data_IF_458699561516
#
_entry.id   IF_458699561516
#
_cell.length_a   1.000
_cell.length_b   1.000
_cell.length_c   1.000
_cell.angle_alpha   90.00
_cell.angle_beta   90.00
_cell.angle_gamma   90.00
#
_symmetry.space_group_name_H-M   'P 1'
#
loop_
_entity.id
_entity.type
_entity.pdbx_description
1 polymer ?
#
# COMPACT_ATOMS: atom_id res chain seq x y z
N UNK A 1 -42.43 -6.38 -4.53
CA UNK A 1 -42.81 -5.05 -3.72
C UNK A 1 -43.18 -4.19 -4.30
N UNK A 2 -44.33 -3.10 -3.54
CA UNK A 2 -45.20 -2.54 -4.47
C UNK A 2 -44.91 -0.90 -3.26
N UNK A 3 -45.37 0.15 -4.37
CA UNK A 3 -45.70 1.32 -3.67
C UNK A 3 -46.74 2.08 -4.46
N UNK A 4 -47.60 2.03 -3.89
CA UNK A 4 -49.16 2.10 -4.44
C UNK A 4 -49.46 3.50 -4.94
N UNK A 5 -48.74 4.87 -3.81
CA UNK A 5 -48.57 6.12 -3.98
C UNK A 5 -47.75 6.29 -4.82
N UNK A 6 -47.10 5.86 -5.76
CA UNK A 6 -46.10 6.30 -6.52
C UNK A 6 -46.73 7.45 -7.82
N UNK A 7 -46.51 8.58 -7.56
CA UNK A 7 -46.18 9.40 -8.82
C UNK A 7 -45.19 10.27 -9.26
N UNK A 8 -45.04 11.15 -10.11
CA UNK A 8 -43.33 11.35 -10.56
C UNK A 8 -42.99 12.13 -9.96
N UNK A 9 -43.77 13.35 -8.89
CA UNK A 9 -43.15 13.87 -7.65
C UNK A 9 -43.08 13.48 -6.37
N UNK A 10 -43.75 12.23 -6.24
CA UNK A 10 -43.48 11.14 -5.07
C UNK A 10 -42.26 10.72 -4.37
N UNK A 11 -41.75 11.37 -4.52
CA UNK A 11 -40.33 10.24 -4.60
C UNK A 11 -39.22 10.29 -3.32
N UNK A 12 -39.85 10.58 -2.36
CA UNK A 12 -39.64 10.69 -0.74
C UNK A 12 -40.08 9.70 -0.16
N UNK A 13 -39.25 8.15 0.26
CA UNK A 13 -39.81 7.42 1.18
C UNK A 13 -40.37 7.95 2.39
N UNK A 14 -41.47 7.64 2.81
CA UNK A 14 -42.75 8.09 3.91
C UNK A 14 -42.23 7.04 5.04
N UNK A 15 -42.36 6.05 4.55
CA UNK A 15 -42.58 4.54 5.29
C UNK A 15 -42.48 3.29 4.88
N UNK A 16 -41.65 2.53 5.35
CA UNK A 16 -41.80 0.84 4.74
C UNK A 16 -42.44 -0.15 5.54
N UNK A 17 -43.44 -0.76 4.91
CA UNK A 17 -43.83 -2.37 5.46
C UNK A 17 -42.95 -3.84 5.12
N UNK A 18 -42.74 -4.12 5.71
CA UNK A 18 -42.09 -6.15 5.04
C UNK A 18 -42.71 -7.10 6.10
N UNK A 19 -43.70 -7.36 5.50
CA UNK A 19 -44.99 -8.62 5.86
C UNK A 19 -45.44 -7.79 6.49
N UNK A 20 -45.97 -6.76 6.04
CA UNK A 20 -47.21 -5.83 7.24
C UNK A 20 -46.79 -5.28 8.38
N UNK A 21 -45.40 -5.73 8.68
CA UNK A 21 -44.83 -4.93 9.43
C UNK A 21 -44.22 -3.27 9.47
N UNK A 22 -44.47 -2.68 9.84
CA UNK A 22 -43.74 -1.37 10.13
C UNK A 22 -41.89 -1.49 9.98
N UNK A 23 -40.93 -0.97 9.01
CA UNK A 23 -39.71 -0.99 8.82
C UNK A 23 -38.93 -0.06 8.30
N UNK A 24 -38.11 0.09 10.11
CA UNK A 24 -37.44 1.58 9.76
C UNK A 24 -36.04 1.72 9.23
N UNK A 25 -35.42 0.61 8.75
CA UNK A 25 -34.21 0.25 8.11
C UNK A 25 -34.03 0.67 6.64
N UNK A 26 -33.15 1.43 6.46
CA UNK A 26 -32.78 1.98 4.77
C UNK A 26 -32.53 0.36 4.46
N UNK A 27 -32.24 -0.38 4.81
CA UNK A 27 -31.97 -1.57 3.88
C UNK A 27 -32.63 -3.29 4.61
N UNK A 28 -32.89 -3.79 3.21
CA UNK A 28 -33.99 -5.14 3.64
C UNK A 28 -32.99 -6.10 3.71
N UNK A 29 -33.44 -7.30 4.87
CA UNK A 29 -32.92 -8.25 5.24
C UNK A 29 -32.96 -9.19 4.40
N UNK A 30 -31.86 -10.24 4.06
CA UNK A 30 -31.44 -11.01 3.69
C UNK A 30 -32.60 -12.16 3.25
N UNK A 31 -33.09 -12.49 4.22
CA UNK A 31 -34.27 -13.15 4.19
C UNK A 31 -35.42 -13.10 3.84
N UNK A 32 -35.81 -11.82 2.64
CA UNK A 32 -36.22 -11.46 1.78
C UNK A 32 -36.13 -12.19 0.39
N UNK A 33 -34.70 -12.04 0.40
CA UNK A 33 -34.08 -12.55 -1.06
C UNK A 33 -34.40 -14.40 -1.21
N UNK A 34 -33.87 -15.08 0.43
CA UNK A 34 -34.05 -16.30 0.38
C UNK A 34 -34.92 -17.05 0.76
N UNK A 35 -36.21 -16.32 1.36
CA UNK A 35 -37.68 -16.96 1.31
C UNK A 35 -38.69 -15.86 0.60
N UNK A 36 -38.67 -15.40 0.08
CA UNK A 36 -39.22 -13.99 -0.37
C UNK A 36 -40.23 -13.38 0.15
N UNK A 37 -40.93 -12.60 0.32
CA UNK A 37 -41.87 -12.08 1.04
C UNK A 37 -42.70 -10.74 0.69
N UNK A 38 -43.35 -9.73 1.23
CA UNK A 38 -43.62 -8.14 1.34
C UNK A 38 -43.04 -7.15 1.07
N UNK A 39 -43.16 -6.39 0.17
CA UNK A 39 -41.83 -5.03 0.79
C UNK A 39 -43.25 -4.18 -0.13
N UNK A 40 -43.60 -2.69 0.79
CA UNK A 40 -44.73 -1.87 1.01
C UNK A 40 -43.38 -0.76 1.17
N UNK A 41 -43.41 0.25 0.01
CA UNK A 41 -42.78 1.46 -0.10
C UNK A 41 -43.96 2.42 0.08
N UNK A 42 -44.30 3.16 1.04
CA UNK A 42 -45.26 4.19 0.88
C UNK A 42 -44.28 5.48 0.58
N UNK A 43 -44.76 6.20 -0.73
CA UNK A 43 -44.02 7.70 -0.98
C UNK A 43 -44.64 8.70 -0.82
N UNK A 44 -44.32 10.07 -0.69
CA UNK A 44 -45.22 11.38 -1.07
C UNK A 44 -43.54 12.31 -1.81
N UNK A 45 -44.64 13.31 -1.86
CA UNK A 45 -43.54 14.54 -2.10
C UNK A 45 -43.27 15.77 -1.45
N UNK A 46 -42.90 15.00 -0.46
CA UNK A 46 -42.04 15.95 0.99
C UNK A 46 -40.78 14.79 1.42
N UNK A 47 -39.56 15.06 1.78
CA UNK A 47 -38.56 14.62 2.62
C UNK A 47 -39.47 14.22 4.06
N UNK A 48 -39.20 12.74 4.31
CA UNK A 48 -39.60 12.27 5.69
C UNK A 48 -38.08 12.55 6.59
N UNK A 49 -38.06 13.24 7.24
CA UNK A 49 -36.75 13.44 7.68
C UNK A 49 -36.30 12.29 9.08
N UNK A 50 -37.65 11.57 9.30
CA UNK A 50 -37.64 10.77 10.77
C UNK A 50 -37.17 9.26 10.38
N UNK A 51 -37.53 9.07 9.18
CA UNK A 51 -37.62 7.22 9.01
C UNK A 51 -35.87 7.10 8.29
N UNK A 52 -35.71 6.14 8.65
CA UNK A 52 -34.28 5.22 8.50
C UNK A 52 -33.00 6.38 9.10
N UNK A 53 -33.47 7.31 10.14
CA UNK A 53 -32.22 7.99 10.50
C UNK A 53 -31.63 8.00 11.63
N UNK A 54 -32.16 6.96 13.03
CA UNK A 54 -31.58 6.24 14.18
C UNK A 54 -30.10 5.35 13.75
N UNK A 55 -29.12 5.39 14.78
CA UNK A 55 -28.12 4.94 14.41
C UNK A 55 -28.32 3.01 14.29
N UNK A 56 -29.57 2.49 14.39
CA UNK A 56 -29.72 0.89 13.90
C UNK A 56 -30.67 0.76 13.03
N UNK A 57 -30.85 1.94 12.68
CA UNK A 57 -31.45 1.76 11.23
C UNK A 57 -30.45 2.22 9.73
N UNK A 58 -29.28 2.25 10.01
CA UNK A 58 -28.04 2.15 9.24
C UNK A 58 -28.01 0.89 8.44
N UNK A 59 -27.05 0.78 6.75
CA UNK A 59 -26.61 -0.45 6.38
C UNK A 59 -25.92 -0.88 7.61
N UNK A 60 -25.57 -2.32 7.92
CA UNK A 60 -25.03 -3.10 8.78
C UNK A 60 -24.02 -3.36 7.96
N UNK A 61 -22.40 -2.68 7.66
CA UNK A 61 -21.44 -3.76 6.74
C UNK A 61 -21.21 -4.85 7.87
N UNK A 62 -21.44 -5.83 6.95
CA UNK A 62 -21.36 -7.36 7.27
C UNK A 62 -19.97 -7.71 6.42
N UNK A 63 -19.39 -6.98 6.41
CA UNK A 63 -17.65 -7.08 5.78
C UNK A 63 -17.52 -7.96 7.62
N UNK A 64 -16.98 -8.62 7.78
CA UNK A 64 -16.18 -9.47 8.93
C UNK A 64 -15.11 -9.02 8.86
N UNK A 65 -14.67 -8.28 9.94
CA UNK A 65 -13.18 -7.85 9.99
C UNK A 65 -12.16 -9.30 10.14
N UNK A 66 -11.80 -9.36 8.96
CA UNK A 66 -11.34 -10.40 7.86
C UNK A 66 -9.99 -11.05 8.87
N UNK A 67 -10.83 -12.51 8.85
CA UNK A 67 -10.36 -13.30 10.07
C UNK A 67 -8.99 -13.18 9.53
N UNK A 68 -8.70 -13.72 8.16
CA UNK A 68 -7.09 -13.79 7.42
C UNK A 68 -7.02 -11.89 7.59
N UNK A 69 -5.73 -11.04 7.65
CA UNK A 69 -5.12 -10.45 6.82
C UNK A 69 -5.34 -10.67 5.46
N UNK A 70 -6.33 -9.51 4.44
CA UNK A 70 -5.99 -9.63 3.07
C UNK A 70 -5.04 -10.17 2.78
N UNK A 71 -4.57 -11.38 1.85
CA UNK A 71 -3.28 -11.65 1.20
C UNK A 71 -2.58 -10.13 1.16
N UNK A 72 -1.24 -10.11 1.74
CA UNK A 72 -0.27 -8.89 0.95
C UNK A 72 -0.32 -7.34 1.61
N UNK A 73 -1.95 -7.56 2.59
CA UNK A 73 -1.28 -6.52 3.45
C UNK A 73 -0.04 -6.61 4.06
N UNK A 74 0.80 -5.59 4.51
CA UNK A 74 1.56 -5.58 5.05
C UNK A 74 1.39 -5.72 6.51
N UNK A 75 2.09 -5.61 7.74
CA UNK A 75 1.93 -5.45 9.40
C UNK A 75 2.34 -3.81 8.91
N UNK A 76 1.48 -3.14 10.04
CA UNK A 76 1.53 -1.95 10.81
C UNK A 76 3.04 -1.36 10.92
N UNK A 77 3.44 -0.65 10.55
CA UNK A 77 4.56 0.07 10.42
C UNK A 77 4.64 0.21 12.44
N UNK A 78 6.08 0.23 12.53
CA UNK A 78 6.27 0.61 13.95
C UNK A 78 6.68 1.77 14.00
N UNK A 79 6.42 2.24 15.27
CA UNK A 79 6.53 3.84 15.04
C UNK A 79 8.32 3.96 15.68
N UNK A 80 8.81 5.22 14.75
CA UNK A 80 10.40 4.84 14.67
C UNK A 80 10.34 7.14 14.87
N UNK A 81 10.11 7.39 16.54
CA UNK A 81 10.14 9.01 16.10
C UNK A 81 8.76 9.43 15.91
N UNK A 82 9.03 10.76 14.95
CA UNK A 82 8.08 11.34 14.37
C UNK A 82 8.00 10.35 12.93
N UNK A 83 8.16 9.03 12.65
CA UNK A 83 8.37 8.32 11.61
C UNK A 83 7.16 6.98 11.90
N UNK A 84 6.76 6.85 10.88
CA UNK A 84 5.84 5.16 10.91
C UNK A 84 7.04 3.95 9.96
N UNK A 85 7.85 3.72 10.26
CA UNK A 85 9.29 2.06 9.83
C UNK A 85 8.18 1.25 9.28
N UNK A 86 7.73 1.74 7.92
CA UNK A 86 6.92 -0.07 7.11
C UNK A 86 7.88 -0.67 6.98
N UNK A 87 7.50 -2.14 7.17
CA UNK A 87 8.30 -3.12 6.48
C UNK A 87 7.26 -3.54 5.11
N UNK A 88 8.10 -3.44 4.38
CA UNK A 88 7.44 -3.92 3.09
C UNK A 88 7.24 -5.39 2.26
N UNK A 89 6.97 -5.77 1.06
CA UNK A 89 6.32 -7.36 1.41
C UNK A 89 7.54 -7.25 0.07
N UNK A 90 9.02 -7.75 0.34
CA UNK A 90 10.50 -7.75 -0.37
C UNK A 90 10.18 -9.43 -1.26
N UNK A 91 10.59 -9.12 -2.58
CA UNK A 91 10.47 -9.86 -3.81
C UNK A 91 12.00 -10.26 -4.39
N UNK A 92 12.78 -9.22 -4.03
CA UNK A 92 14.31 -9.07 -4.77
C UNK A 92 15.39 -10.14 -3.64
N UNK A 93 15.39 -10.81 -3.80
CA UNK A 93 17.20 -11.18 -3.15
C UNK A 93 17.89 -10.07 -3.75
N UNK A 94 18.63 -9.33 -3.09
CA UNK A 94 19.73 -8.25 -3.56
C UNK A 94 20.62 -8.05 -2.84
N UNK A 95 20.87 -9.33 -1.81
CA UNK A 95 22.47 -9.14 -1.30
C UNK A 95 22.81 -10.91 -0.70
N UNK A 96 23.83 -10.57 -0.62
CA UNK A 96 24.45 -11.99 -0.80
C UNK A 96 25.32 -12.14 0.15
N UNK A 97 25.84 -12.89 1.46
CA UNK A 97 26.92 -13.43 2.05
C UNK A 97 28.56 -13.60 1.58
N UNK A 98 29.77 -13.08 2.42
CA UNK A 98 30.95 -13.76 2.06
C UNK A 98 31.36 -14.82 1.58
N UNK A 99 30.27 -15.86 2.62
CA UNK A 99 30.82 -17.50 2.57
C UNK A 99 29.43 -18.00 1.24
N UNK A 100 28.85 -17.09 0.70
CA UNK A 100 27.46 -17.35 0.08
C UNK A 100 26.96 -16.45 -1.08
N UNK A 101 28.41 -15.70 -1.63
CA UNK A 101 28.60 -15.00 -2.90
C UNK A 101 27.62 -15.39 -4.59
N UNK A 102 27.51 -16.76 -4.29
CA UNK A 102 27.03 -17.38 -5.37
C UNK A 102 24.85 -16.89 -5.08
N UNK A 103 24.41 -16.49 -3.99
CA UNK A 103 23.12 -15.95 -3.77
C UNK A 103 23.15 -14.46 -4.26
N UNK A 104 21.55 -13.99 -3.91
CA UNK A 104 20.82 -13.06 -4.87
C UNK A 104 21.37 -12.84 -5.96
N UNK A 105 20.53 -12.22 -6.66
CA UNK A 105 20.43 -11.16 -7.97
C UNK A 105 20.12 -10.26 -8.44
N UNK A 106 20.28 -9.04 -7.39
CA UNK A 106 19.23 -7.54 -6.94
C UNK A 106 19.00 -6.77 -8.52
N UNK A 107 20.57 -6.78 -9.71
CA UNK A 107 20.58 -6.44 -10.67
C UNK A 107 20.10 -7.59 -12.09
N UNK A 108 19.49 -8.15 -11.61
CA UNK A 108 18.94 -9.73 -12.78
C UNK A 108 19.83 -10.02 -13.57
N UNK A 109 21.42 -9.21 -13.47
CA UNK A 109 22.86 -9.58 -14.06
C UNK A 109 23.89 -10.30 -13.04
N UNK A 110 22.97 -10.86 -12.06
CA UNK A 110 23.88 -11.78 -11.17
C UNK A 110 24.65 -10.87 -9.86
N UNK A 111 24.29 -9.81 -10.03
CA UNK A 111 25.22 -8.65 -8.80
C UNK A 111 24.31 -8.67 -7.96
N UNK A 112 25.30 -8.58 -6.23
CA UNK A 112 23.83 -7.86 -5.39
C UNK A 112 24.55 -7.35 -4.10
N UNK A 113 24.35 -6.71 -3.10
CA UNK A 113 25.08 -6.25 -2.03
C UNK A 113 26.17 -7.31 -1.08
N UNK A 114 26.41 -7.10 -0.95
CA UNK A 114 27.43 -7.67 0.43
C UNK A 114 26.46 -7.66 1.52
N UNK A 115 26.34 -8.59 2.13
CA UNK A 115 25.35 -8.27 3.21
C UNK A 115 26.04 -7.74 4.67
N UNK A 116 27.42 -8.26 4.63
CA UNK A 116 28.12 -8.29 5.93
C UNK A 116 28.64 -6.57 6.17
N UNK A 117 28.28 -5.98 4.60
CA UNK A 117 28.34 -4.23 4.51
C UNK A 117 27.11 -3.56 4.68
N UNK A 118 26.48 -4.33 5.06
CA UNK A 118 25.04 -3.63 5.11
C UNK A 118 24.55 -3.30 6.60
N UNK A 119 23.92 -2.61 7.52
CA UNK A 119 23.20 -2.90 8.68
C UNK A 119 22.40 -4.48 8.74
N UNK A 120 22.70 -4.30 10.26
CA UNK A 120 21.89 -6.13 10.61
C UNK A 120 20.79 -5.68 10.49
N UNK A 121 19.92 -6.67 10.31
CA UNK A 121 18.23 -6.82 10.48
C UNK A 121 17.79 -6.14 11.90
N UNK A 122 16.74 -5.92 11.49
CA UNK A 122 16.56 -4.87 12.74
C UNK A 122 16.18 -3.31 12.16
N UNK A 123 15.77 -2.76 13.33
CA UNK A 123 15.29 -1.06 13.57
C UNK A 123 17.09 -0.82 12.61
N UNK A 124 16.75 0.57 12.05
CA UNK A 124 17.89 1.22 11.69
C UNK A 124 17.22 2.82 11.77
N UNK A 125 17.36 3.49 12.64
CA UNK A 125 17.20 4.97 12.54
C UNK A 125 15.64 5.07 12.48
N UNK A 126 15.07 5.48 11.30
CA UNK A 126 13.51 5.34 11.27
C UNK A 126 13.04 4.06 10.33
N UNK A 127 13.88 3.62 9.82
CA UNK A 127 14.06 2.54 9.16
C UNK A 127 13.87 0.89 9.58
N UNK A 128 13.55 -0.01 9.22
CA UNK A 128 13.52 -1.09 9.83
C UNK A 128 14.37 -2.20 8.50
N UNK A 129 15.61 -2.88 8.95
CA UNK A 129 16.35 -3.70 7.41
C UNK A 129 15.34 -5.14 7.59
N UNK A 130 15.29 -5.33 6.45
CA UNK A 130 15.14 -6.87 6.25
C UNK A 130 15.97 -8.15 6.97
N UNK A 131 15.80 -9.41 7.02
CA UNK A 131 17.10 -10.48 6.89
C UNK A 131 17.82 -10.37 5.53
N UNK A 132 19.14 -10.62 6.16
CA UNK A 132 20.31 -10.25 5.11
C UNK A 132 20.84 -12.01 4.58
N UNK A 133 20.29 -12.62 4.81
CA UNK A 133 21.19 -14.64 5.11
C UNK A 133 19.94 -15.12 3.92
N UNK A 134 20.42 -16.16 3.86
CA UNK A 134 19.80 -17.00 2.78
C UNK A 134 19.42 -16.66 1.50
N UNK A 135 17.92 -16.97 0.80
CA UNK A 135 17.51 -16.69 -0.61
C UNK A 135 16.39 -15.62 -0.45
N UNK A 136 15.88 -15.61 1.18
CA UNK A 136 14.91 -14.42 1.04
C UNK A 136 15.16 -13.33 0.19
N UNK A 137 13.54 -13.19 -0.24
CA UNK A 137 13.75 -11.35 -0.14
C UNK A 137 13.99 -10.49 0.58
N UNK A 138 14.68 -9.61 0.10
CA UNK A 138 15.20 -8.41 0.78
C UNK A 138 15.28 -7.12 0.43
N UNK A 139 14.62 -7.10 -0.93
CA UNK A 139 14.19 -5.84 -1.67
C UNK A 139 12.85 -5.73 -2.08
N UNK A 140 12.45 -4.60 -2.70
CA UNK A 140 11.13 -4.65 -2.61
C UNK A 140 10.98 -3.87 -3.96
N UNK A 141 11.06 -4.87 -5.03
CA UNK A 141 10.86 -4.01 -6.17
C UNK A 141 9.58 -2.81 -6.69
N UNK A 142 9.59 -2.26 -7.50
CA UNK A 142 9.22 -1.11 -7.88
C UNK A 142 8.61 -1.09 -9.43
N UNK A 143 7.97 -2.24 -9.78
CA UNK A 143 7.28 -2.98 -11.23
C UNK A 143 5.84 -2.93 -11.52
N UNK A 144 4.87 -1.71 -11.16
CA UNK A 144 3.84 -1.81 -10.82
C UNK A 144 2.69 -2.11 -10.05
N UNK A 145 2.90 -2.83 -9.11
CA UNK A 145 2.37 -3.47 -7.78
C UNK A 145 1.54 -1.99 -7.17
N UNK A 146 0.77 -2.05 -6.57
CA UNK A 146 0.52 -1.31 -5.29
C UNK A 146 0.93 -2.15 -4.44
N UNK A 147 1.49 -0.99 -3.32
CA UNK A 147 2.56 -1.24 -2.43
C UNK A 147 1.57 -0.83 -0.97
N UNK A 148 1.37 -1.20 -0.49
CA UNK A 148 0.09 -0.39 0.57
C UNK A 148 1.08 0.08 1.73
N UNK A 149 0.77 1.13 2.76
CA UNK A 149 1.34 1.75 3.92
C UNK A 149 0.19 1.53 4.95
N UNK A 150 0.78 1.42 6.12
CA UNK A 150 0.18 1.94 7.31
C UNK A 150 -1.07 3.21 7.20
N UNK A 151 -2.17 3.21 6.83
CA UNK A 151 -2.78 4.62 7.00
C UNK A 151 -2.75 5.71 7.89
N UNK A 152 -2.49 6.93 7.33
CA UNK A 152 -1.51 7.76 8.04
C UNK A 152 -1.26 9.26 7.15
N UNK A 153 -1.17 10.19 7.87
CA UNK A 153 -1.21 11.57 7.41
C UNK A 153 0.01 11.92 7.65
N UNK A 154 0.98 11.62 5.97
CA UNK A 154 2.50 11.61 6.54
C UNK A 154 3.01 13.32 5.63
N UNK A 155 3.93 13.75 5.86
CA UNK A 155 4.86 14.32 5.13
C UNK A 155 4.85 14.41 3.63
N UNK A 156 5.96 13.20 3.81
CA UNK A 156 6.46 12.68 2.78
C UNK A 156 6.64 10.82 3.13
N UNK A 157 7.13 9.98 2.21
CA UNK A 157 7.54 8.62 2.06
C UNK A 157 9.36 9.29 2.23
N UNK A 158 9.81 8.43 3.43
CA UNK A 158 11.59 8.70 2.79
C UNK A 158 11.90 7.45 2.81
N UNK A 159 12.48 7.07 2.15
CA UNK A 159 12.99 5.81 0.74
C UNK A 159 14.19 5.71 1.62
N UNK A 160 14.77 4.32 1.94
CA UNK A 160 16.29 3.76 1.56
C UNK A 160 15.88 2.92 -0.02
N UNK A 161 16.50 3.51 -1.41
CA UNK A 161 16.30 3.07 -2.13
C UNK A 161 17.38 2.97 -3.05
N UNK A 162 16.98 1.95 -4.04
CA UNK A 162 18.52 1.49 -4.92
C UNK A 162 18.13 1.89 -6.66
N UNK A 163 18.50 2.24 -7.56
CA UNK A 163 18.00 1.63 -8.82
C UNK A 163 19.15 0.87 -9.56
N UNK A 164 19.10 -0.17 -10.28
CA UNK A 164 19.91 -1.07 -11.32
C UNK A 164 19.58 -0.68 -12.63
N UNK A 165 20.12 -1.15 -13.43
CA UNK A 165 20.78 -1.26 -14.73
C UNK A 165 20.72 0.70 -15.45
N UNK A 166 20.94 1.03 -14.47
CA UNK A 166 20.82 2.68 -14.98
C UNK A 166 20.26 3.38 -14.15
N UNK A 167 20.63 5.03 -14.13
CA UNK A 167 19.56 5.73 -13.44
C UNK A 167 18.08 5.77 -13.56
N UNK A 168 16.86 5.74 -12.95
CA UNK A 168 15.70 5.67 -12.47
C UNK A 168 14.92 6.94 -12.73
N UNK A 169 14.01 7.10 -13.33
CA UNK A 169 13.21 8.33 -13.23
C UNK A 169 11.52 8.00 -13.25
N UNK A 170 10.81 7.68 -12.17
CA UNK A 170 9.75 7.54 -12.57
C UNK A 170 8.69 8.83 -11.56
N UNK A 171 7.50 8.24 -11.85
CA UNK A 171 6.45 9.07 -11.23
C UNK A 171 5.18 8.28 -10.67
N UNK A 172 5.77 8.43 -8.93
CA UNK A 172 4.61 7.65 -8.17
C UNK A 172 2.77 8.12 -8.10
N UNK A 173 1.96 7.18 -8.09
CA UNK A 173 1.05 7.91 -7.48
C UNK A 173 0.67 7.12 -6.50
N UNK A 174 0.61 8.24 -5.31
CA UNK A 174 -0.10 8.02 -4.17
C UNK A 174 -1.38 7.71 -3.81
N UNK A 175 -2.25 7.17 -2.94
CA UNK A 175 -3.60 6.91 -3.30
C UNK A 175 -4.13 7.05 -1.66
N UNK A 176 -4.68 7.79 -1.26
CA UNK A 176 -5.48 8.11 -0.16
C UNK A 176 -6.88 7.48 0.40
N UNK A 177 -7.09 7.49 1.75
CA UNK A 177 -8.78 6.77 2.01
C UNK A 177 -9.68 7.46 1.72
N UNK A 178 -9.41 8.40 1.70
CA UNK A 178 -11.09 9.33 0.60
C UNK A 178 -11.16 8.87 -0.92
N UNK A 179 -10.25 8.10 -1.35
CA UNK A 179 -10.40 8.00 -2.83
C UNK A 179 -9.52 8.68 -3.72
N UNK A 180 -9.10 9.60 -3.47
CA UNK A 180 -8.27 10.16 -4.00
C UNK A 180 -6.53 10.11 -4.55
N UNK A 181 -6.17 10.65 -5.29
CA UNK A 181 -4.77 10.68 -5.64
C UNK A 181 -3.79 11.91 -5.25
N UNK A 182 -2.53 11.60 -5.77
CA UNK A 182 -1.65 12.47 -5.84
C UNK A 182 -0.68 11.85 -6.52
N UNK A 183 0.25 12.77 -7.23
CA UNK A 183 1.60 11.97 -7.91
C UNK A 183 2.76 12.83 -7.66
N UNK A 184 4.10 12.03 -7.22
CA UNK A 184 5.22 12.83 -6.91
C UNK A 184 6.86 11.92 -7.78
N UNK A 185 7.35 12.46 -8.18
CA UNK A 185 8.61 11.97 -8.72
C UNK A 185 9.73 10.98 -7.88
N UNK A 186 10.18 10.13 -8.38
CA UNK A 186 10.87 9.13 -7.56
C UNK A 186 12.49 9.55 -8.52
N UNK A 187 13.54 9.84 -8.12
CA UNK A 187 14.55 9.64 -9.24
C UNK A 187 15.87 9.24 -8.58
N UNK A 188 16.48 8.58 -9.24
CA UNK A 188 16.95 7.33 -8.26
C UNK A 188 18.49 7.20 -9.13
N UNK A 189 19.90 7.19 -8.45
CA UNK A 189 21.18 6.73 -9.33
C UNK A 189 21.26 5.56 -9.48
N UNK A 190 21.76 5.34 -10.42
CA UNK A 190 22.25 3.81 -10.72
C UNK A 190 23.30 3.60 -9.20
N UNK A 191 23.05 2.42 -8.34
CA UNK A 191 23.71 1.88 -7.39
C UNK A 191 25.01 2.14 -7.47
N UNK A 192 25.84 1.73 -9.04
CA UNK A 192 27.13 1.50 -9.09
C UNK A 192 27.57 2.67 -9.45
N UNK A 193 26.64 3.84 -9.35
CA UNK A 193 27.90 4.91 -9.64
C UNK A 193 28.34 5.47 -8.83
N UNK A 194 29.35 6.68 -9.39
CA UNK A 194 30.77 6.96 -8.25
C UNK A 194 30.05 8.33 -7.58
N UNK A 195 28.83 8.94 -7.89
CA UNK A 195 28.18 9.92 -7.10
C UNK A 195 26.67 10.37 -7.40
N UNK A 196 25.91 11.00 -6.65
CA UNK A 196 24.52 10.69 -6.70
C UNK A 196 24.41 11.89 -8.20
N UNK A 197 23.17 11.40 -8.88
CA UNK A 197 23.13 12.46 -10.08
C UNK A 197 21.31 12.73 -10.14
N UNK A 198 21.02 12.91 -8.99
CA UNK A 198 20.06 13.53 -8.64
C UNK A 198 19.73 14.50 -7.16
N UNK A 199 21.18 14.47 -6.66
CA UNK A 199 21.03 15.52 -5.39
C UNK A 199 20.67 14.67 -4.20
N UNK A 200 20.86 13.57 -4.30
CA UNK A 200 20.58 11.80 -3.04
C UNK A 200 21.33 12.37 -2.24
N UNK A 201 21.41 11.61 -1.02
CA UNK A 201 22.40 11.23 0.31
C UNK A 201 22.59 9.79 -0.22
N UNK A 202 23.56 9.63 -0.25
CA UNK A 202 24.13 7.90 0.10
C UNK A 202 23.97 7.23 1.86
N UNK A 203 22.96 6.97 1.59
CA UNK A 203 22.36 6.57 2.77
C UNK A 203 23.66 5.32 3.37
N UNK A 204 23.72 4.12 2.70
CA UNK A 204 24.37 2.96 2.88
C UNK A 204 25.23 2.98 1.44
N UNK A 205 26.92 2.39 1.83
CA UNK A 205 27.27 2.34 1.09
C UNK A 205 28.02 0.79 1.18
N UNK A 206 28.15 0.02 0.28
CA UNK A 206 29.17 -0.78 0.01
C UNK A 206 30.59 -0.82 -1.26
N UNK A 207 32.00 -1.21 -0.13
CA UNK A 207 32.91 -1.20 -1.04
C UNK A 207 33.04 -1.89 -2.47
N UNK A 208 32.11 -3.00 -2.60
CA UNK A 208 31.90 -4.57 -3.62
C UNK A 208 30.87 -4.27 -3.62
N UNK A 209 30.75 -5.39 -4.71
CA UNK A 209 29.21 -5.87 -4.96
C UNK A 209 29.78 -7.48 -5.31
N UNK A 210 28.58 -8.79 -4.78
CA UNK A 210 29.34 -10.29 -5.30
C UNK A 210 28.08 -10.40 -6.30
N UNK A 211 29.23 -11.41 -6.96
CA UNK A 211 28.36 -12.21 -7.72
C UNK A 211 28.03 -13.43 -7.98
N UNK A 212 26.61 -14.04 -8.81
CA UNK A 212 26.62 -15.58 -8.72
C UNK A 212 27.16 -15.97 -9.58
N UNK A 213 28.49 -15.93 -9.44
CA UNK A 213 29.76 -16.57 -10.23
C UNK A 213 30.85 -16.73 -8.93
N UNK A 214 30.65 -16.30 -7.73
CA UNK A 214 31.84 -16.33 -6.90
C UNK A 214 32.54 -15.19 -6.30
N UNK A 215 32.44 -14.46 -7.33
CA UNK A 215 33.39 -13.42 -7.20
C UNK A 215 32.60 -11.79 -6.66
N UNK A 216 34.03 -10.89 -6.55
CA UNK A 216 33.61 -9.61 -6.38
C UNK A 216 34.21 -8.53 -7.01
N UNK A 217 33.76 -7.22 -7.19
CA UNK A 217 34.84 -6.51 -8.59
C UNK A 217 35.46 -5.41 -7.83
N UNK A 218 34.92 -5.13 -6.18
CA UNK A 218 35.29 -3.63 -5.22
C UNK A 218 35.07 -2.54 -6.26
N UNK A 219 33.39 -2.53 -6.93
CA UNK A 219 32.78 -1.38 -7.42
C UNK A 219 32.31 -1.01 -5.96
N UNK A 220 32.12 0.69 -5.35
CA UNK A 220 31.18 0.79 -4.83
C UNK A 220 29.75 0.68 -5.29
N UNK A 221 29.06 0.41 -4.36
CA UNK A 221 27.39 0.21 -4.64
C UNK A 221 26.80 1.11 -3.22
N UNK A 222 25.98 1.85 -3.66
CA UNK A 222 25.06 2.58 -2.75
C UNK A 222 23.45 2.54 -2.37
N UNK A 223 22.96 2.33 -1.50
CA UNK A 223 21.46 2.57 -1.64
C UNK A 223 21.39 3.96 -0.88
N UNK A 224 20.04 5.01 -1.65
CA UNK A 224 20.22 6.01 -1.14
C UNK A 224 19.30 6.75 -0.93
N UNK A 225 19.00 7.43 0.14
CA UNK A 225 17.77 7.60 0.89
C UNK A 225 17.00 8.77 -0.01
N UNK A 226 15.98 9.04 -0.28
CA UNK A 226 14.97 9.90 -0.94
C UNK A 226 13.62 10.18 -0.39
N UNK A 227 13.51 11.67 -0.39
CA UNK A 227 12.23 11.67 0.19
C UNK A 227 11.34 12.30 -0.58
N UNK A 228 9.84 10.96 -0.80
CA UNK A 228 9.15 11.33 -1.94
C UNK A 228 7.98 12.31 -1.28
N UNK A 229 7.17 13.56 -1.65
CA UNK A 229 6.58 14.25 -0.64
C UNK A 229 5.26 13.75 -0.99
N UNK A 230 4.24 13.63 0.03
CA UNK A 230 3.16 13.21 0.45
C UNK A 230 1.92 14.88 0.22
N UNK A 231 0.27 14.21 0.42
CA UNK A 231 -0.43 15.52 1.06
C UNK A 231 -0.70 15.31 2.09
N UNK A 232 0.17 16.20 3.69
CA UNK A 232 -0.38 15.90 4.53
C UNK A 232 -1.93 16.28 4.83
N UNK A 233 -2.34 16.52 4.63
CA UNK A 233 -4.05 16.91 4.41
C UNK A 233 -4.54 15.61 4.04
N UNK A 234 -3.96 15.01 3.86
CA UNK A 234 -4.87 13.71 2.64
C UNK A 234 -4.09 12.38 3.97
N UNK A 235 -4.97 11.62 4.36
CA UNK A 235 -4.71 10.25 4.70
C UNK A 235 -4.08 8.93 3.75
N UNK A 236 -2.92 8.87 3.34
CA UNK A 236 -2.14 7.82 2.67
C UNK A 236 -2.42 6.69 3.30
N UNK A 237 -2.70 5.67 2.04
CA UNK A 237 -2.77 4.31 2.53
C UNK A 237 -2.07 3.01 1.66
N UNK A 238 -1.65 3.77 0.24
CA UNK A 238 -0.98 2.76 -0.38
C UNK A 238 -0.36 3.91 -1.33
N UNK A 239 1.04 3.25 -2.36
CA UNK A 239 1.47 4.07 -3.40
C UNK A 239 1.82 3.11 -4.59
N UNK A 240 2.07 3.26 -6.01
CA UNK A 240 1.86 2.59 -7.07
C UNK A 240 3.30 3.54 -7.91
N UNK A 241 4.13 2.58 -8.50
CA UNK A 241 4.54 2.81 -9.98
C UNK A 241 4.13 2.39 -10.61
N UNK A 242 5.30 3.44 -12.23
CA UNK A 242 4.96 2.26 -13.23
C UNK A 242 5.19 1.01 -13.76
N UNK A 243 4.42 0.45 -14.08
CA UNK A 243 4.97 -1.13 -14.80
C UNK A 243 6.88 -0.76 -15.35
N UNK A 244 7.41 -1.73 -15.14
CA UNK A 244 9.07 -1.43 -15.71
C UNK A 244 8.54 -1.99 -17.26
N UNK A 245 9.19 -1.09 -18.06
CA UNK A 245 9.12 -1.67 -19.83
C UNK A 245 9.68 -3.22 -19.48
N UNK A 246 9.16 -3.65 -20.60
CA UNK A 246 9.62 -5.25 -20.66
C UNK A 246 10.43 -5.21 -21.79
#
# INVERSE_FOLDING_TARGET
MTAPQAAPDAIYVQDVKVNGRAYAKSWLPESLLNRGGEVVVNVGTTANRQWATAEADLPVDHVPAAQTPIPNLPAACEPAGAACAQRLQYDVDGVATADAKAQGNLDGKGWSFPAEQLPAPGPYETYVIPGTRGTAGNFHSLRGQRTYLTPGRYQALDLLVTAVNGDQQIELTITYADGTTSTAPLKVTDWAAASPHFGEEAALTAGTRYNVNGTADGRKVSIWRVSVPTDPAREAVSFTSPPSPT
#
